data_IF_024195533646
#
_entry.id   IF_024195533646
#
_cell.length_a   1.000
_cell.length_b   1.000
_cell.length_c   1.000
_cell.angle_alpha   90.00
_cell.angle_beta   90.00
_cell.angle_gamma   90.00
#
_symmetry.space_group_name_H-M   'P 1'
#
loop_
_entity.id
_entity.type
_entity.pdbx_description
1 polymer ?
#
# COMPACT_ATOMS: atom_id res chain seq x y z
N UNK A 1 -10.78 5.12 -5.17
CA UNK A 1 -10.19 3.62 -5.99
C UNK A 1 -11.12 2.37 -4.92
N UNK A 2 -11.16 1.23 -5.30
CA UNK A 2 -11.18 -0.26 -4.90
C UNK A 2 -10.49 -0.67 -4.67
N UNK A 3 -10.50 -0.93 -3.20
CA UNK A 3 -9.54 -2.21 -2.36
C UNK A 3 -10.34 -3.82 -2.62
N UNK A 4 -9.59 -4.70 -2.48
CA UNK A 4 -10.06 -6.05 -2.46
C UNK A 4 -9.79 -6.08 -0.45
N UNK A 5 -10.82 -6.48 0.13
CA UNK A 5 -10.57 -6.84 1.67
C UNK A 5 -10.70 -8.16 1.97
N UNK A 6 -10.19 -8.95 2.37
CA UNK A 6 -10.07 -10.66 3.31
C UNK A 6 -9.78 -11.14 4.16
N UNK A 7 -10.20 -11.88 4.60
CA UNK A 7 -9.48 -12.27 5.97
C UNK A 7 -7.62 -12.29 6.41
N UNK A 8 -6.94 -12.40 5.27
CA UNK A 8 -5.46 -12.22 4.84
C UNK A 8 -4.92 -10.72 5.24
N UNK A 9 -6.11 -9.57 4.56
CA UNK A 9 -5.83 -8.59 5.22
C UNK A 9 -5.55 -8.18 6.57
N UNK A 10 -6.45 -8.42 7.17
CA UNK A 10 -7.20 -8.65 8.89
C UNK A 10 -5.50 -9.47 9.46
N UNK A 11 -5.45 -10.27 8.71
CA UNK A 11 -4.42 -11.15 9.52
C UNK A 11 -2.53 -10.50 9.16
N UNK A 12 -2.73 -9.39 7.61
CA UNK A 12 -1.46 -9.27 8.13
C UNK A 12 -1.58 -7.82 8.75
N UNK A 13 -2.65 -6.91 9.04
CA UNK A 13 -2.67 -5.67 9.85
C UNK A 13 -2.26 -6.63 11.57
N UNK A 14 -2.60 -7.44 11.74
CA UNK A 14 -2.48 -8.18 13.17
C UNK A 14 -0.91 -8.76 13.24
N UNK A 15 -0.50 -8.78 12.05
CA UNK A 15 1.10 -9.39 11.61
C UNK A 15 1.92 -7.83 12.18
N UNK A 16 1.49 -6.84 11.46
CA UNK A 16 2.33 -5.83 11.19
C UNK A 16 2.31 -4.93 12.30
N UNK A 17 1.08 -5.04 13.57
CA UNK A 17 1.24 -4.24 14.86
C UNK A 17 2.06 -5.46 15.71
N UNK A 18 2.25 -6.62 16.01
CA UNK A 18 3.01 -6.84 16.77
C UNK A 18 4.41 -7.03 16.66
N UNK A 19 5.11 -6.70 17.96
CA UNK A 19 6.55 -6.64 17.88
C UNK A 19 7.26 -7.36 17.62
N UNK A 20 8.64 -7.65 16.34
CA UNK A 20 9.46 -7.95 15.90
C UNK A 20 8.63 -8.97 14.80
N UNK A 21 7.36 -9.49 14.60
CA UNK A 21 6.53 -10.19 13.50
C UNK A 21 6.41 -9.21 12.74
N UNK A 22 6.59 -7.69 12.86
CA UNK A 22 6.12 -6.82 12.16
C UNK A 22 7.25 -6.51 10.90
N UNK A 23 8.13 -6.36 11.23
CA UNK A 23 9.55 -6.52 10.41
C UNK A 23 9.57 -7.40 9.56
N UNK A 24 9.20 -8.53 9.59
CA UNK A 24 9.01 -9.86 8.70
C UNK A 24 7.78 -9.30 8.29
N UNK A 25 6.77 -9.30 8.40
CA UNK A 25 5.18 -9.20 7.84
C UNK A 25 5.76 -8.16 6.69
N UNK A 26 6.17 -6.77 7.21
CA UNK A 26 6.85 -5.58 6.26
C UNK A 26 7.50 -6.61 5.07
N UNK A 27 8.40 -7.02 5.15
CA UNK A 27 9.23 -7.72 4.09
C UNK A 27 8.51 -8.27 2.90
N UNK A 28 7.27 -9.31 3.88
CA UNK A 28 7.30 -10.14 2.84
C UNK A 28 5.57 -9.52 2.02
N UNK A 29 5.23 -8.29 2.50
CA UNK A 29 4.11 -7.59 1.92
C UNK A 29 4.54 -6.98 0.98
N UNK A 30 6.10 -6.41 1.05
CA UNK A 30 6.82 -5.33 0.00
C UNK A 30 6.81 -6.42 -1.15
N UNK A 31 7.84 -7.58 -0.62
CA UNK A 31 7.76 -8.72 -1.85
C UNK A 31 6.46 -8.50 -2.72
N UNK A 32 5.43 -9.05 -1.76
CA UNK A 32 4.34 -9.40 -2.25
C UNK A 32 3.79 -7.70 -3.26
N UNK A 33 3.73 -6.81 -3.07
CA UNK A 33 3.24 -5.60 -3.60
C UNK A 33 4.80 -5.17 -4.65
N UNK A 34 5.26 -5.43 -4.53
CA UNK A 34 7.06 -5.41 -5.75
C UNK A 34 6.69 -6.26 -6.91
N UNK A 35 5.59 -7.45 -6.35
CA UNK A 35 5.68 -8.38 -7.42
C UNK A 35 4.27 -8.12 -8.39
N UNK A 36 3.28 -7.55 -7.53
CA UNK A 36 2.33 -7.38 -8.18
C UNK A 36 1.95 -6.02 -8.86
N UNK A 37 2.97 -4.98 -8.49
CA UNK A 37 3.10 -3.89 -9.50
C UNK A 37 3.99 -3.84 -10.56
N UNK A 38 4.92 -4.97 -10.32
CA UNK A 38 6.10 -5.12 -11.38
C UNK A 38 5.51 -6.11 -12.28
N UNK A 39 4.22 -7.30 -12.57
CA UNK A 39 3.38 -7.67 -13.62
C UNK A 39 2.51 -6.17 -13.98
N UNK A 40 2.19 -5.57 -13.07
CA UNK A 40 1.89 -4.38 -14.44
C UNK A 40 2.35 -3.57 -15.21
N UNK A 41 3.53 -3.58 -14.26
CA UNK A 41 4.64 -2.19 -15.24
C UNK A 41 5.04 -3.04 -16.42
N UNK A 42 5.27 -1.72 -17.52
CA UNK A 42 5.91 -2.12 -18.90
C UNK A 42 7.01 -3.58 -18.56
N UNK A 43 7.16 -4.19 -19.08
CA UNK A 43 7.95 -5.35 -19.01
C UNK A 43 9.36 -4.86 -19.59
N UNK A 44 9.18 -4.31 -20.14
CA UNK A 44 10.93 -3.11 -20.59
C UNK A 44 11.67 -2.89 -19.13
N UNK A 45 10.60 -2.26 -18.46
CA UNK A 45 10.96 -1.58 -17.32
C UNK A 45 11.18 -2.23 -16.33
N UNK A 46 10.94 -3.67 -15.92
CA UNK A 46 10.49 -4.17 -14.84
C UNK A 46 11.08 -4.01 -13.54
N UNK A 47 12.01 -4.65 -14.73
CA UNK A 47 13.66 -5.05 -13.28
C UNK A 47 13.91 -3.92 -13.06
N UNK A 48 14.20 -3.04 -13.39
CA UNK A 48 15.21 -1.80 -13.04
C UNK A 48 14.08 -0.75 -12.55
N UNK A 49 13.04 -1.05 -12.12
CA UNK A 49 11.86 -0.49 -11.46
C UNK A 49 11.49 -1.09 -10.19
N UNK A 50 11.91 -1.93 -9.99
CA UNK A 50 11.58 -3.27 -8.70
C UNK A 50 12.19 -2.58 -7.42
N UNK A 51 14.06 -2.16 -7.18
CA UNK A 51 14.46 -1.59 -6.78
C UNK A 51 13.68 -0.19 -5.54
N UNK A 52 13.39 0.59 -6.78
CA UNK A 52 12.71 1.37 -6.73
C UNK A 52 11.46 1.62 -5.72
N UNK A 53 10.42 0.34 -5.89
CA UNK A 53 9.12 0.25 -5.56
C UNK A 53 9.33 -0.61 -4.37
N UNK A 54 10.75 -1.67 -3.67
CA UNK A 54 10.80 -2.43 -2.79
C UNK A 54 11.20 -1.58 -1.62
N UNK A 55 11.88 -0.04 -2.03
CA UNK A 55 12.25 0.65 -0.99
C UNK A 55 11.53 2.05 -0.54
N UNK A 56 10.71 2.38 -2.02
CA UNK A 56 9.40 3.12 -1.79
C UNK A 56 8.08 2.10 -0.44
N UNK A 57 7.48 0.95 -1.27
CA UNK A 57 6.74 0.80 -0.06
C UNK A 57 7.11 0.31 0.94
N UNK A 58 8.21 -0.01 1.70
CA UNK A 58 8.72 -0.53 2.73
C UNK A 58 9.11 1.14 3.61
N UNK A 59 9.17 2.35 3.62
CA UNK A 59 8.53 3.11 3.56
C UNK A 59 7.48 3.32 4.19
N UNK A 60 6.51 3.56 2.86
CA UNK A 60 5.13 3.68 3.45
C UNK A 60 4.09 2.51 4.18
N UNK A 61 4.85 1.25 4.43
CA UNK A 61 4.71 0.73 6.08
C UNK A 61 4.59 1.87 6.92
N UNK A 62 5.59 2.44 7.20
CA UNK A 62 5.60 3.46 8.33
C UNK A 62 4.25 4.42 8.56
N UNK A 63 3.86 4.22 7.17
CA UNK A 63 2.98 5.84 6.95
C UNK A 63 1.44 4.61 7.30
N UNK A 64 1.35 3.18 7.03
CA UNK A 64 0.17 2.46 6.96
C UNK A 64 0.38 2.27 8.74
N UNK A 65 1.19 1.99 9.47
CA UNK A 65 1.08 1.88 11.22
C UNK A 65 0.88 3.26 11.57
N UNK A 66 1.33 4.05 11.02
CA UNK A 66 0.69 5.25 11.82
C UNK A 66 -0.16 6.02 11.87
N UNK A 67 -1.08 5.04 10.44
CA UNK A 67 -2.30 6.15 10.30
C UNK A 67 -3.12 4.91 11.20
N UNK A 68 -3.08 3.38 11.63
CA UNK A 68 -3.56 3.18 12.00
C UNK A 68 -3.21 3.54 13.74
N UNK A 69 -2.31 3.81 13.89
CA UNK A 69 -1.70 4.33 15.72
C UNK A 69 -2.79 5.39 15.73
N UNK A 70 -3.16 6.30 14.88
CA UNK A 70 -3.85 7.24 15.17
C UNK A 70 -5.37 7.60 14.83
N UNK A 71 -5.72 5.90 14.62
CA UNK A 71 -7.49 5.02 14.33
C UNK A 71 -7.95 5.39 13.42
N UNK A 72 -7.22 5.66 12.24
CA UNK A 72 -7.56 5.14 10.93
C UNK A 72 -7.97 3.34 10.67
N UNK A 73 -9.21 3.49 10.34
CA UNK A 73 -9.49 1.96 10.10
C UNK A 73 -8.52 0.85 8.87
N UNK A 74 -8.56 -0.20 9.02
CA UNK A 74 -7.73 -1.04 8.24
C UNK A 74 -7.87 -0.18 6.47
N UNK A 75 -9.09 -0.41 6.09
CA UNK A 75 -9.21 -0.15 4.67
C UNK A 75 -8.41 1.63 4.47
N UNK A 76 -8.69 2.39 5.39
CA UNK A 76 -8.61 3.40 5.35
C UNK A 76 -6.60 3.75 5.61
N UNK A 77 -5.80 3.24 6.52
CA UNK A 77 -4.71 2.88 6.82
C UNK A 77 -3.93 2.71 5.19
N UNK A 78 -4.59 1.57 4.66
CA UNK A 78 -4.46 1.37 3.20
C UNK A 78 -4.51 1.76 1.98
N UNK A 79 -5.99 2.37 1.87
CA UNK A 79 -6.32 3.60 1.04
C UNK A 79 -5.28 4.70 0.98
N UNK A 80 -4.46 5.38 2.20
CA UNK A 80 -3.82 6.76 2.27
C UNK A 80 -2.34 5.53 1.77
N UNK A 81 -1.45 4.79 2.01
CA UNK A 81 -0.63 4.15 1.19
C UNK A 81 -0.86 3.53 0.20
N UNK A 82 -1.77 3.19 -0.55
CA UNK A 82 -2.21 3.37 -1.72
C UNK A 82 -2.61 4.52 -2.45
N UNK A 83 -2.88 5.42 -2.02
CA UNK A 83 -2.58 7.15 -2.91
C UNK A 83 -0.91 7.10 -2.74
N UNK A 84 -0.46 7.03 -1.79
CA UNK A 84 1.40 7.47 -2.12
C UNK A 84 1.88 7.09 -2.65
N UNK A 85 1.76 5.69 -3.44
CA UNK A 85 2.45 4.91 -4.43
C UNK A 85 1.31 5.05 -5.77
N UNK A 86 0.25 6.07 -6.21
CA UNK A 86 -0.12 6.55 -7.13
C UNK A 86 0.52 8.07 -7.51
N UNK A 87 0.97 8.45 -6.23
CA UNK A 87 1.81 9.67 -6.32
C UNK A 87 3.13 9.71 -6.74
N UNK A 88 3.62 8.69 -6.35
CA UNK A 88 4.94 8.23 -6.86
C UNK A 88 5.33 7.36 -8.35
N UNK A 89 4.07 6.67 -8.39
CA UNK A 89 3.75 6.17 -10.13
C UNK A 89 3.38 7.60 -11.01
N UNK A 90 2.72 8.87 -10.31
CA UNK A 90 2.33 9.71 -11.05
C UNK A 90 3.57 10.53 -11.72
N UNK A 91 4.39 10.75 -10.47
CA UNK A 91 5.96 11.73 -10.77
C UNK A 91 6.68 10.47 -11.62
N UNK A 92 6.81 9.38 -11.46
CA UNK A 92 7.89 9.13 -12.76
C UNK A 92 6.87 8.63 -14.10
N UNK A 93 4.93 8.91 -14.28
CA UNK A 93 4.92 8.58 -15.74
C UNK A 93 4.52 7.15 -15.97
N UNK A 94 4.34 6.54 -15.00
CA UNK A 94 3.95 5.07 -14.64
C UNK A 94 2.57 4.67 -14.56
N UNK A 95 1.93 5.69 -15.73
CA UNK A 95 0.53 5.43 -15.75
C UNK A 95 -0.41 4.16 -15.65
N UNK A 96 0.54 2.51 -16.03
CA UNK A 96 0.19 1.92 -16.36
C UNK A 96 -0.07 1.10 -15.08
N UNK A 97 1.04 1.55 -14.34
CA UNK A 97 0.46 1.08 -12.73
C UNK A 97 -0.12 1.62 -11.73
N UNK A 98 -0.83 2.47 -12.19
CA UNK A 98 -1.89 3.67 -11.23
C UNK A 98 -3.23 2.38 -11.28
N UNK A 99 -4.20 2.82 -9.67
CA UNK A 99 -5.08 2.17 -9.52
C UNK A 99 -6.34 3.15 -9.40
N UNK A 100 -5.94 4.58 -9.16
CA UNK A 100 -6.90 5.59 -10.08
C UNK A 100 -6.79 6.24 -11.38
N UNK A 101 -7.57 6.77 -11.78
CA UNK A 101 -7.22 7.83 -12.96
C UNK A 101 -6.52 9.36 -12.29
N UNK A 102 -5.48 9.54 -13.22
CA UNK A 102 -4.52 10.73 -12.48
C UNK A 102 -5.52 11.85 -12.22
N UNK A 103 -6.94 12.15 -13.39
CA UNK A 103 -7.85 13.11 -12.93
C UNK A 103 -7.93 12.84 -11.39
N UNK A 104 -8.51 11.91 -10.61
CA UNK A 104 -8.97 11.69 -9.18
C UNK A 104 -7.61 11.94 -8.10
N UNK A 105 -6.42 12.07 -8.32
CA UNK A 105 -5.12 12.38 -7.71
C UNK A 105 -5.76 13.79 -6.54
N UNK A 106 -6.06 14.63 -6.81
CA UNK A 106 -6.83 15.86 -5.78
C UNK A 106 -7.55 15.47 -5.36
N UNK A 107 -8.65 14.59 -5.63
CA UNK A 107 -9.85 14.28 -4.61
C UNK A 107 -9.17 13.37 -3.97
N UNK A 108 -8.43 12.25 -4.11
CA UNK A 108 -8.05 11.43 -3.41
C UNK A 108 -6.68 12.21 -2.25
N UNK A 109 -6.21 13.19 -2.45
CA UNK A 109 -5.23 14.02 -1.91
C UNK A 109 -6.27 14.51 -0.91
N UNK A 110 -7.07 15.73 -0.92
CA UNK A 110 -8.28 16.44 -0.41
C UNK A 110 -9.04 15.28 0.89
N UNK A 111 -9.68 13.89 0.83
CA UNK A 111 -10.00 13.14 1.14
C UNK A 111 -9.03 12.83 2.55
N UNK A 112 -7.53 12.44 2.40
CA UNK A 112 -6.82 12.82 3.64
C UNK A 112 -5.84 13.70 3.82
N UNK A 113 -6.33 14.65 3.49
CA UNK A 113 -5.66 16.26 3.39
C UNK A 113 -5.18 16.39 4.86
N UNK A 114 -5.95 16.37 6.06
CA UNK A 114 -5.63 16.81 7.54
C UNK A 114 -4.33 15.53 7.89
N UNK A 115 -4.11 14.01 7.41
CA UNK A 115 -3.03 13.61 7.73
C UNK A 115 -2.19 13.96 6.58
N UNK A 116 -2.48 13.87 5.32
CA UNK A 116 -1.09 14.10 4.82
C UNK A 116 -0.15 15.55 4.97
N UNK A 117 -1.17 16.56 5.16
CA UNK A 117 -0.39 17.83 5.73
C UNK A 117 0.25 17.63 6.85
N UNK A 118 -0.16 17.10 7.58
CA UNK A 118 0.55 16.64 9.31
C UNK A 118 1.82 16.12 9.39
N UNK A 119 2.17 15.42 7.87
CA UNK A 119 3.74 14.27 7.97
C UNK A 119 4.29 14.86 6.63
N UNK A 120 3.63 15.85 5.82
CA UNK A 120 4.72 16.79 4.99
C UNK A 120 4.48 15.49 3.52
N UNK A 121 3.11 15.32 3.26
CA UNK A 121 2.74 14.45 1.92
C UNK A 121 2.30 14.70 0.96
N UNK A 122 2.71 15.31 0.14
CA UNK A 122 2.39 16.12 -1.00
C UNK A 122 2.36 15.06 -2.31
N UNK A 123 1.60 15.46 -3.40
CA UNK A 123 1.97 14.77 -4.90
C UNK A 123 3.36 14.56 -5.45
N UNK A 124 3.88 15.70 -5.20
CA UNK A 124 5.11 15.88 -5.54
C UNK A 124 6.25 15.56 -4.71
N UNK A 125 6.02 15.35 -2.86
CA UNK A 125 6.56 14.63 -2.00
C UNK A 125 5.90 13.44 -1.87
N UNK A 126 5.76 12.42 -2.28
CA UNK A 126 4.99 11.28 -1.50
C UNK A 126 5.27 10.51 -0.33
N UNK A 127 5.80 10.39 -0.04
CA UNK A 127 6.79 10.03 1.64
C UNK A 127 6.83 11.18 2.43
N UNK A 128 6.69 12.15 2.47
CA UNK A 128 6.60 13.20 3.33
C UNK A 128 7.89 13.35 4.45
N UNK A 129 7.61 12.92 5.53
CA UNK A 129 7.79 12.58 6.98
C UNK A 129 8.49 11.06 7.05
N UNK A 130 7.76 10.05 6.02
CA UNK A 130 8.27 8.70 6.05
C UNK A 130 9.41 8.28 5.12
N UNK A 131 9.98 9.32 4.52
CA UNK A 131 11.42 8.99 3.94
C UNK A 131 12.53 8.74 4.65
N UNK A 132 12.01 7.62 5.10
CA UNK A 132 13.22 7.09 6.07
C UNK A 132 14.14 6.41 5.64
N UNK A 133 14.65 6.26 4.09
CA UNK A 133 16.08 5.24 3.74
C UNK A 133 16.05 6.33 2.31
N UNK A 134 17.15 5.89 1.74
CA UNK A 134 17.35 6.27 0.44
C UNK A 134 16.47 5.88 -0.50
N UNK A 135 15.80 6.27 -1.62
CA UNK A 135 14.94 5.34 -2.60
C UNK A 135 16.03 5.40 -3.96
N UNK A 136 16.41 4.23 -4.58
CA UNK A 136 16.95 3.85 -5.39
C UNK A 136 16.10 4.89 -6.42
N UNK A 137 17.00 5.42 -7.67
CA UNK A 137 15.82 6.09 -8.75
C UNK A 137 15.95 5.26 -9.86
N UNK A 138 15.09 5.64 -10.44
CA UNK A 138 14.12 4.57 -11.74
C UNK A 138 14.15 5.25 -12.74
N UNK A 139 14.02 4.92 -14.17
CA UNK A 139 13.59 5.93 -14.84
C UNK A 139 12.19 5.72 -15.01
N UNK A 140 12.02 7.42 -15.37
CA UNK A 140 10.76 7.75 -15.77
C UNK A 140 10.15 8.29 -17.09
N UNK A 141 8.99 7.73 -17.39
CA UNK A 141 8.41 8.01 -18.62
C UNK A 141 7.41 9.25 -18.60
N UNK A 142 7.82 10.07 -18.23
CA UNK A 142 7.24 11.56 -17.92
C UNK A 142 6.00 11.91 -19.07
N UNK A 143 6.35 11.01 -20.03
CA UNK A 143 5.31 11.71 -21.58
C UNK A 143 4.11 10.90 -21.52
N UNK A 144 4.15 9.66 -21.02
CA UNK A 144 3.00 8.84 -20.96
C UNK A 144 1.81 9.81 -19.96
N UNK A 145 2.11 10.92 -19.28
CA UNK A 145 0.87 11.74 -18.77
C UNK A 145 0.35 12.33 -19.32
N UNK A 146 1.08 12.60 -21.16
CA UNK A 146 -0.01 13.68 -22.54
C UNK A 146 -0.95 13.03 -22.61
N UNK A 147 -0.74 11.64 -22.96
CA UNK A 147 -2.00 11.03 -23.18
C UNK A 147 -2.47 9.49 -22.43
N UNK A 148 -2.40 9.62 -21.21
CA UNK A 148 -2.44 8.39 -20.44
C UNK A 148 -3.62 7.25 -20.32
N UNK A 149 -2.77 6.43 -20.31
CA UNK A 149 -3.28 5.08 -20.27
C UNK A 149 -3.32 4.67 -19.00
N UNK A 150 -4.34 4.12 -18.18
CA UNK A 150 -4.61 3.39 -16.84
C UNK A 150 -4.89 2.11 -17.10
N UNK A 151 -4.50 1.07 -17.49
CA UNK A 151 -5.50 -0.19 -17.96
C UNK A 151 -5.41 -0.68 -16.47
N UNK A 152 -5.23 -0.48 -15.61
CA UNK A 152 -5.59 -0.77 -14.47
C UNK A 152 -6.52 0.11 -12.99
N UNK A 153 -6.68 0.95 -13.51
CA UNK A 153 -7.29 1.73 -12.92
C UNK A 153 -8.59 1.94 -12.45
N UNK A 154 -9.31 1.71 -11.41
CA UNK A 154 -11.12 1.67 -11.35
C UNK A 154 -10.90 3.18 -10.93
N UNK A 155 -11.72 3.90 -11.92
CA UNK A 155 -12.33 5.55 -10.93
C UNK A 155 -13.43 5.59 -10.25
N UNK A 156 -14.23 6.61 -9.56
CA UNK A 156 -15.69 6.73 -9.62
C UNK A 156 -15.82 6.07 -7.83
N UNK A 157 -14.82 6.14 -7.03
CA UNK A 157 -14.58 5.77 -6.04
C UNK A 157 -13.88 6.59 -4.83
N UNK A 158 -13.84 7.98 -5.08
CA UNK A 158 -13.59 9.24 -5.04
C UNK A 158 -14.31 9.78 -3.67
N UNK A 159 -15.38 8.94 -3.43
CA UNK A 159 -16.05 9.79 -2.61
C UNK A 159 -15.99 8.78 -0.94
N UNK A 160 -15.94 7.59 -0.87
CA UNK A 160 -15.44 6.77 0.51
C UNK A 160 -14.20 5.59 0.00
N UNK A 161 -13.61 4.96 1.17
CA UNK A 161 -12.91 3.72 1.44
C UNK A 161 -13.88 2.65 0.99
N UNK A 162 -13.69 2.13 -0.29
CA UNK A 162 -14.77 0.72 -0.83
C UNK A 162 -13.47 -0.54 -0.53
N UNK A 163 -14.15 -1.43 -0.18
CA UNK A 163 -13.63 -3.13 -0.09
C UNK A 163 -14.25 -4.22 -1.19
N UNK A 164 -13.67 -4.74 -2.07
CA UNK A 164 -14.45 -6.09 -2.23
C UNK A 164 -14.20 -7.07 -1.60
N UNK A 165 -14.97 -8.02 -1.14
CA UNK A 165 -14.74 -9.20 -0.59
C UNK A 165 -14.75 -10.48 -1.60
N UNK A 166 -14.89 -11.65 -0.60
CA UNK A 166 -14.14 -12.73 -1.35
C UNK A 166 -15.58 -13.74 -2.44
N UNK A 167 -16.63 -12.96 -2.36
CA UNK A 167 -17.94 -13.10 -2.91
C UNK A 167 -17.88 -11.93 -4.40
N UNK A 168 -17.06 -10.91 -3.95
CA UNK A 168 -16.99 -9.67 -5.13
C UNK A 168 -18.18 -8.86 -4.67
N UNK A 169 -18.80 -9.12 -3.57
CA UNK A 169 -19.80 -7.39 -3.44
C UNK A 169 -18.89 -6.59 -2.37
N UNK A 170 -19.55 -5.29 -2.95
CA UNK A 170 -18.56 -4.22 -2.88
C UNK A 170 -19.42 -3.41 -1.84
N UNK A 171 -18.51 -3.15 -0.49
CA UNK A 171 -18.63 -2.48 0.73
C UNK A 171 -18.21 -1.11 1.31
N UNK A 172 -18.24 -0.43 2.09
CA UNK A 172 -17.68 0.57 2.66
C UNK A 172 -16.74 0.11 3.62
N UNK A 173 -15.71 0.32 3.47
CA UNK A 173 -14.69 -0.09 4.16
C UNK A 173 -15.00 0.28 6.24
N UNK A 174 -14.01 0.23 6.86
CA UNK A 174 -14.41 0.34 8.54
C UNK A 174 -14.77 -0.91 9.03
N UNK A 175 -15.07 -1.61 8.42
CA UNK A 175 -15.50 -2.91 9.25
C UNK A 175 -14.13 -3.50 10.49
N UNK A 176 -14.56 -3.71 11.35
CA UNK A 176 -13.80 -4.50 12.39
C UNK A 176 -13.41 -5.89 11.92
N UNK A 177 -12.27 -5.91 12.35
CA UNK A 177 -11.49 -7.55 11.88
C UNK A 177 -12.74 -8.36 12.44
N UNK A 178 -12.53 -9.43 12.54
CA UNK A 178 -13.01 -10.79 13.05
C UNK A 178 -12.02 -11.04 14.18
N UNK A 179 -12.82 -11.65 15.42
CA UNK A 179 -12.21 -11.31 17.25
C UNK A 179 -10.89 -12.53 16.91
N UNK A 180 -10.96 -13.46 16.05
CA UNK A 180 -9.72 -14.67 16.13
C UNK A 180 -9.11 -14.94 14.58
N UNK A 181 -8.82 -13.65 13.93
CA UNK A 181 -8.17 -13.78 13.71
C UNK A 181 -6.25 -13.94 13.34
N UNK A 182 -6.34 -15.34 12.12
CA UNK A 182 -4.71 -15.84 12.40
C UNK A 182 -3.61 -15.36 11.86
N UNK A 183 -2.98 -15.30 12.35
CA UNK A 183 -1.11 -14.34 11.55
C UNK A 183 -0.78 -15.12 10.76
N UNK A 184 -0.87 -16.70 10.87
CA UNK A 184 -0.37 -17.31 9.67
C UNK A 184 -1.12 -17.08 8.38
N UNK A 185 -1.88 -16.69 8.57
CA UNK A 185 -2.95 -16.44 6.93
C UNK A 185 -2.40 -15.18 6.47
N UNK A 186 -1.51 -14.55 7.01
CA UNK A 186 -1.10 -13.20 6.54
C UNK A 186 -0.33 -13.83 5.03
N UNK A 187 -0.42 -13.21 4.25
CA UNK A 187 0.66 -13.50 3.14
C UNK A 187 2.29 -13.39 3.30
N UNK A 188 2.68 -14.43 3.16
CA UNK A 188 4.25 -15.41 3.19
C UNK A 188 4.73 -15.56 4.41
N UNK A 189 3.35 -15.49 5.54
CA UNK A 189 3.51 -15.87 7.65
C UNK A 189 3.48 -17.83 7.47
N UNK A 190 3.13 -18.08 6.58
CA UNK A 190 2.82 -19.91 6.42
C UNK A 190 3.82 -20.50 7.30
N UNK A 191 5.34 -19.87 7.36
CA UNK A 191 6.33 -20.94 7.93
C UNK A 191 6.98 -19.96 8.90
N UNK A 192 6.29 -18.65 9.59
CA UNK A 192 6.86 -18.36 11.12
C UNK A 192 6.52 -19.07 11.91
N UNK A 193 6.97 -20.53 11.98
CA UNK A 193 6.68 -21.28 13.45
C UNK A 193 6.81 -19.95 14.31
N UNK A 194 6.34 -19.55 15.68
CA UNK A 194 6.48 -19.11 16.94
C UNK A 194 7.55 -19.58 17.53
N UNK A 195 8.85 -18.80 17.85
CA UNK A 195 9.13 -18.80 18.90
C UNK A 195 9.08 -18.40 19.75
N UNK A 196 8.29 -18.87 20.01
CA UNK A 196 8.19 -19.49 21.89
C UNK A 196 9.18 -20.15 22.32
N UNK A 197 10.00 -19.08 23.14
CA UNK A 197 11.01 -19.44 23.95
C UNK A 197 10.97 -20.36 24.52
N UNK A 198 11.12 -21.12 24.73
CA UNK A 198 11.64 -22.30 25.58
C UNK A 198 12.79 -22.78 25.61
N UNK A 199 13.56 -21.90 26.38
CA UNK A 199 14.76 -21.74 27.01
C UNK A 199 14.75 -20.85 28.66
N UNK A 200 13.96 -22.00 29.62
CA UNK A 200 14.11 -22.10 30.85
C UNK A 200 14.43 -23.52 30.93
N UNK A 201 16.07 -23.90 31.35
CA UNK A 201 16.12 -25.27 31.93
C UNK A 201 17.81 -24.93 32.59
#
# INVERSE_FOLDING_TARGET
>A
MKLRQNIRHFAAKKALTMPVVGDIATDKLVDLHVRVFGEKADPSHREEREPHMAAFFECTFDTYVRALEEGFSEAEAREITHIQANFDFYNHGWTEMMEFPAEELEEHYERYEAFFERYDIDIANPLGDFHTQEIPAADSTPERLEEPEHPHAVGGFADDVYVEDDDGEIHVGGQEAPEDVDVEVAPGMQNVDGETDESEA
#
